data_IF_039822722523
#
_entry.id   IF_039822722523
#
_cell.length_a   1.000
_cell.length_b   1.000
_cell.length_c   1.000
_cell.angle_alpha   90.00
_cell.angle_beta   90.00
_cell.angle_gamma   90.00
#
_symmetry.space_group_name_H-M   'P 1'
#
loop_
_entity.id
_entity.type
_entity.pdbx_description
1 polymer ?
#
# COMPACT_ATOMS: atom_id res chain seq x y z
N UNK A 1 1.54 -11.38 15.82
CA UNK A 1 1.70 -12.45 14.62
C UNK A 1 2.93 -12.08 14.11
N UNK A 2 3.60 -12.99 13.77
CA UNK A 2 4.96 -13.42 12.90
C UNK A 2 5.03 -12.70 11.61
N UNK A 3 5.88 -11.85 11.57
CA UNK A 3 6.79 -11.20 11.07
C UNK A 3 6.80 -11.13 9.33
N UNK A 4 7.18 -12.87 9.70
CA UNK A 4 7.60 -13.55 8.09
C UNK A 4 6.81 -13.78 6.93
N UNK A 5 5.28 -13.61 7.21
CA UNK A 5 4.31 -13.93 6.15
C UNK A 5 3.45 -12.69 5.72
N UNK A 6 3.55 -11.29 6.21
CA UNK A 6 2.70 -10.44 6.19
C UNK A 6 2.65 -10.25 4.21
N UNK A 7 1.63 -10.46 3.44
CA UNK A 7 1.46 -10.23 2.35
C UNK A 7 1.64 -8.87 1.93
N UNK A 8 2.91 -8.99 0.87
CA UNK A 8 3.16 -7.56 0.59
C UNK A 8 2.27 -6.78 -0.75
N UNK A 9 1.84 -5.98 -0.45
CA UNK A 9 1.34 -5.15 -1.66
C UNK A 9 1.76 -3.57 -2.26
N UNK A 10 1.91 -3.56 -3.40
CA UNK A 10 2.59 -2.13 -3.39
C UNK A 10 1.23 -1.53 -4.45
N UNK A 11 0.41 -0.61 -4.31
CA UNK A 11 -0.37 0.38 -5.29
C UNK A 11 0.34 1.53 -5.89
N UNK A 12 -0.10 1.23 -7.02
CA UNK A 12 0.63 2.38 -8.21
C UNK A 12 -0.68 3.11 -8.79
N UNK A 13 -1.18 4.63 -8.16
CA UNK A 13 -1.99 5.49 -8.41
C UNK A 13 -2.06 6.67 -8.33
N UNK A 14 -2.37 7.54 -9.49
CA UNK A 14 -1.82 9.61 -9.49
C UNK A 14 -2.43 9.83 -8.52
N UNK A 15 -3.49 9.15 -8.21
CA UNK A 15 -4.54 9.91 -7.73
C UNK A 15 -4.29 10.02 -5.67
N UNK A 16 -3.58 10.33 -5.11
CA UNK A 16 -2.90 10.45 -3.71
C UNK A 16 -4.46 10.11 -2.87
N UNK A 17 -5.41 10.46 -3.19
CA UNK A 17 -6.58 10.37 -1.93
C UNK A 17 -6.69 8.65 -1.76
N UNK A 18 -6.93 8.40 -3.55
CA UNK A 18 -7.20 6.83 -3.64
C UNK A 18 -6.10 6.04 -2.83
N UNK A 19 -5.01 6.25 -3.05
CA UNK A 19 -3.78 5.00 -2.64
C UNK A 19 -3.93 5.26 -1.14
N UNK A 20 -3.97 6.25 -0.50
CA UNK A 20 -4.49 6.49 1.16
C UNK A 20 -5.38 6.21 1.31
N UNK A 21 -6.74 5.35 1.29
CA UNK A 21 -7.70 4.76 1.21
C UNK A 21 -8.03 3.50 1.13
N UNK A 22 -6.69 3.37 -0.19
CA UNK A 22 -6.67 1.72 -0.39
C UNK A 22 -5.32 1.55 0.82
N UNK A 23 -4.37 2.12 1.23
CA UNK A 23 -3.29 2.09 2.72
C UNK A 23 -3.85 1.67 3.79
N UNK A 24 -4.32 2.64 4.19
CA UNK A 24 -5.79 2.33 5.45
C UNK A 24 -6.30 1.17 5.58
N UNK A 25 -7.14 0.73 4.41
CA UNK A 25 -8.30 -0.64 4.28
C UNK A 25 -7.05 -1.64 4.37
N UNK A 26 -6.01 -1.81 3.98
CA UNK A 26 -5.36 -3.07 3.29
C UNK A 26 -4.53 -3.46 4.93
N UNK A 27 -4.17 -2.08 5.60
CA UNK A 27 -2.96 -2.22 6.43
C UNK A 27 -4.54 -2.52 7.91
N UNK A 28 -5.25 -2.45 7.39
CA UNK A 28 -6.81 -3.26 8.63
C UNK A 28 -7.06 -4.33 8.29
N UNK A 29 -6.33 -4.92 7.14
CA UNK A 29 -6.99 -6.40 6.74
C UNK A 29 -5.47 -7.08 7.57
N UNK A 30 -4.32 -6.47 7.80
CA UNK A 30 -3.11 -6.90 8.07
C UNK A 30 -1.78 -7.01 7.33
N UNK A 31 -2.21 -6.68 6.20
CA UNK A 31 -1.27 -6.22 4.98
C UNK A 31 0.09 -5.09 5.32
N UNK A 32 1.19 -5.66 4.24
CA UNK A 32 2.20 -5.04 4.26
C UNK A 32 1.81 -3.90 2.93
N UNK A 33 2.00 -2.86 2.89
CA UNK A 33 1.48 -1.84 2.09
C UNK A 33 2.61 -0.82 2.03
N UNK A 34 3.36 -0.24 0.19
CA UNK A 34 3.89 0.67 -0.23
C UNK A 34 2.90 1.64 -0.97
N UNK A 35 2.79 2.25 -1.06
CA UNK A 35 2.09 3.20 -1.94
C UNK A 35 3.35 3.88 -3.14
N UNK A 36 2.71 4.19 -4.55
CA UNK A 36 3.88 5.04 -5.34
C UNK A 36 2.89 5.37 -6.14
N UNK A 37 2.88 6.81 -5.36
CA UNK A 37 1.74 8.03 -6.34
C UNK A 37 2.35 8.66 -7.99
N UNK A 38 3.77 8.20 -8.17
CA UNK A 38 4.62 9.17 -9.19
C UNK A 38 6.03 8.05 -9.48
N UNK A 39 4.98 7.19 -10.76
CA UNK A 39 6.30 6.51 -11.22
C UNK A 39 7.35 6.57 -11.80
N UNK A 40 7.47 8.17 -12.30
CA UNK A 40 9.02 8.47 -12.63
C UNK A 40 9.85 9.12 -11.55
N UNK A 41 9.18 9.33 -10.40
CA UNK A 41 9.75 9.68 -8.76
C UNK A 41 10.29 8.27 -7.98
N UNK A 42 9.99 7.35 -8.80
CA UNK A 42 9.71 5.84 -7.90
C UNK A 42 11.28 5.39 -7.82
#
# INVERSE_FOLDING_TARGET
>A
MDAEHLKRILIVDDESDVTELLDYKFKQAGYAIRTLNDPLRA
#
